data_IF_394726449614
#
_entry.id   IF_394726449614
#
_cell.length_a   1.000
_cell.length_b   1.000
_cell.length_c   1.000
_cell.angle_alpha   90.00
_cell.angle_beta   90.00
_cell.angle_gamma   90.00
#
_symmetry.space_group_name_H-M   'P 1'
#
loop_
_entity.id
_entity.type
_entity.pdbx_description
1 polymer ?
#
# COMPACT_ATOMS: atom_id res chain seq x y z
N UNK A 1 -10.84 -0.45 -21.04
CA UNK A 1 -11.41 -0.66 -19.81
C UNK A 1 -12.77 0.37 -19.62
N UNK A 2 -13.90 -0.22 -19.62
CA UNK A 2 -15.06 -0.10 -19.34
C UNK A 2 -15.28 -0.06 -17.44
N UNK A 3 -14.22 0.75 -16.78
CA UNK A 3 -14.51 1.12 -15.90
C UNK A 3 -13.56 2.91 -15.58
N UNK A 4 -14.57 3.21 -14.31
CA UNK A 4 -14.28 4.90 -14.87
C UNK A 4 -12.22 5.07 -13.49
N UNK A 5 -12.40 5.87 -13.65
CA UNK A 5 -10.49 6.12 -12.52
C UNK A 5 -11.38 6.46 -11.77
N UNK A 6 -12.55 6.68 -11.02
CA UNK A 6 -13.38 6.77 -10.03
C UNK A 6 -13.16 5.81 -9.09
N UNK A 7 -13.04 4.30 -9.98
CA UNK A 7 -13.37 3.12 -9.79
C UNK A 7 -11.92 3.20 -8.59
N UNK A 8 -11.07 3.36 -9.53
CA UNK A 8 -9.28 3.53 -8.15
C UNK A 8 -9.73 3.71 -6.88
N UNK A 9 -10.65 4.06 -6.39
CA UNK A 9 -10.78 4.63 -5.00
C UNK A 9 -10.90 3.48 -4.53
N UNK A 10 -11.89 2.59 -4.82
CA UNK A 10 -12.20 1.07 -3.98
C UNK A 10 -11.08 0.29 -4.00
N UNK A 11 -9.97 0.25 -4.53
CA UNK A 11 -8.49 -0.14 -4.03
C UNK A 11 -7.95 0.51 -2.88
N UNK A 12 -7.22 -0.68 -2.09
CA UNK A 12 -6.49 0.18 -1.12
C UNK A 12 -5.17 0.58 -1.41
N UNK A 13 -4.65 0.60 -2.58
CA UNK A 13 -3.49 1.31 -2.85
C UNK A 13 -3.43 0.60 -5.03
N UNK A 14 -2.25 0.88 -5.63
CA UNK A 14 -1.87 0.30 -6.54
C UNK A 14 -1.41 -0.91 -6.70
N UNK A 15 -0.68 -1.27 -5.79
CA UNK A 15 -0.18 -2.52 -5.83
C UNK A 15 -1.15 -3.72 -5.39
N UNK A 16 -2.61 -3.09 -5.36
CA UNK A 16 -3.58 -4.10 -5.20
C UNK A 16 -4.76 -4.08 -6.19
N UNK A 17 -4.24 -4.18 -7.69
CA UNK A 17 -5.27 -3.70 -8.85
C UNK A 17 -5.03 -5.61 -9.47
N UNK A 18 -5.03 -6.78 -8.29
CA UNK A 18 -5.02 -8.14 -8.58
C UNK A 18 -6.12 -8.73 -9.50
N UNK A 19 -7.06 -8.19 -9.13
CA UNK A 19 -8.49 -9.03 -9.69
C UNK A 19 -9.38 -8.25 -10.43
N UNK A 20 -9.23 -7.66 -11.53
CA UNK A 20 -10.22 -6.71 -12.28
C UNK A 20 -10.53 -7.75 -12.91
N UNK A 21 -11.92 -7.84 -13.38
CA UNK A 21 -12.71 -8.91 -13.81
C UNK A 21 -12.95 -7.81 -15.35
N UNK A 22 -13.49 -6.69 -15.09
CA UNK A 22 -14.56 -5.64 -15.97
C UNK A 22 -15.85 -6.90 -16.15
N UNK A 23 -16.90 -5.85 -16.34
CA UNK A 23 -18.11 -6.24 -16.10
C UNK A 23 -18.71 -7.08 -17.87
N UNK A 24 -17.68 -7.49 -18.59
CA UNK A 24 -18.12 -7.41 -19.76
C UNK A 24 -17.92 -9.21 -19.82
N UNK A 25 -16.49 -9.57 -19.04
CA UNK A 25 -16.28 -11.01 -18.65
C UNK A 25 -17.13 -11.51 -17.60
N UNK A 26 -17.25 -10.92 -16.47
CA UNK A 26 -18.34 -11.26 -15.92
C UNK A 26 -19.62 -11.83 -16.35
N UNK A 27 -20.11 -10.95 -17.09
CA UNK A 27 -21.68 -11.08 -17.85
C UNK A 27 -21.15 -12.56 -18.81
N UNK A 28 -20.31 -12.54 -19.27
CA UNK A 28 -19.81 -13.76 -20.93
C UNK A 28 -19.55 -14.84 -19.86
N UNK A 29 -18.73 -14.68 -18.83
CA UNK A 29 -18.83 -15.92 -17.46
C UNK A 29 -19.67 -16.56 -17.06
N UNK A 30 -20.74 -15.39 -16.63
CA UNK A 30 -22.19 -15.79 -15.72
C UNK A 30 -23.22 -17.13 -17.26
N UNK A 31 -22.90 -16.09 -18.11
CA UNK A 31 -23.42 -16.99 -19.38
C UNK A 31 -23.00 -18.18 -19.89
N UNK A 32 -21.64 -18.21 -19.74
CA UNK A 32 -20.80 -19.76 -19.99
C UNK A 32 -21.29 -20.58 -19.07
N UNK A 33 -21.39 -20.26 -17.83
CA UNK A 33 -21.97 -20.57 -16.41
C UNK A 33 -23.12 -21.12 -16.57
N UNK A 34 -24.27 -20.28 -17.12
CA UNK A 34 -25.70 -21.35 -17.22
C UNK A 34 -25.74 -22.17 -18.46
N UNK A 35 -25.26 -21.46 -19.57
CA UNK A 35 -25.04 -22.66 -20.66
C UNK A 35 -24.53 -24.18 -20.56
N UNK A 36 -23.27 -23.96 -19.58
CA UNK A 36 -22.73 -25.26 -19.25
C UNK A 36 -23.12 -25.78 -17.87
N UNK A 37 -23.87 -25.36 -17.54
CA UNK A 37 -24.49 -25.64 -15.70
C UNK A 37 -23.98 -27.30 -15.88
N UNK A 38 -24.64 -28.37 -17.09
CA UNK A 38 -24.76 -29.66 -16.68
C UNK A 38 -23.52 -30.23 -16.93
N UNK A 39 -22.13 -29.56 -16.75
CA UNK A 39 -21.23 -30.32 -17.04
C UNK A 39 -20.12 -29.98 -15.69
N UNK A 40 -19.66 -31.13 -14.87
CA UNK A 40 -19.30 -31.55 -13.83
C UNK A 40 -18.12 -30.89 -13.40
N UNK A 41 -17.43 -30.25 -14.06
CA UNK A 41 -16.33 -29.26 -14.13
C UNK A 41 -16.56 -28.00 -13.97
N UNK A 42 -17.83 -27.40 -14.75
CA UNK A 42 -18.34 -25.89 -14.66
C UNK A 42 -19.19 -25.80 -13.51
N UNK A 43 -19.66 -26.87 -12.91
CA UNK A 43 -20.23 -26.66 -11.47
C UNK A 43 -19.24 -26.36 -10.88
N UNK A 44 -18.12 -26.93 -10.59
CA UNK A 44 -17.42 -27.34 -9.80
C UNK A 44 -16.09 -26.23 -9.24
N UNK A 45 -16.03 -25.47 -10.66
CA UNK A 45 -15.05 -24.42 -10.29
C UNK A 45 -15.68 -23.24 -10.52
N UNK A 46 -17.33 -23.14 -10.38
CA UNK A 46 -17.99 -22.18 -10.12
C UNK A 46 -18.46 -22.30 -8.76
N UNK A 47 -18.16 -23.28 -7.97
CA UNK A 47 -18.71 -23.66 -6.38
C UNK A 47 -17.45 -22.92 -6.31
N UNK A 48 -16.08 -23.31 -6.58
CA UNK A 48 -14.62 -23.20 -5.95
C UNK A 48 -14.48 -21.45 -6.34
N UNK A 49 -15.01 -20.85 -7.58
CA UNK A 49 -14.74 -19.23 -7.87
C UNK A 49 -15.87 -18.53 -6.59
N UNK A 50 -17.27 -19.03 -6.45
CA UNK A 50 -17.73 -18.32 -5.51
C UNK A 50 -17.23 -18.22 -4.19
N UNK A 51 -16.80 -19.54 -3.94
CA UNK A 51 -15.61 -19.26 -2.30
C UNK A 51 -15.26 -18.66 -2.36
N UNK A 52 -14.29 -18.65 -3.11
CA UNK A 52 -12.90 -17.72 -3.09
C UNK A 52 -13.23 -16.67 -2.98
N UNK A 53 -14.00 -15.81 -3.98
CA UNK A 53 -14.47 -14.70 -4.13
C UNK A 53 -15.43 -14.22 -2.87
N UNK A 54 -16.33 -15.29 -2.11
CA UNK A 54 -16.95 -14.42 -0.63
C UNK A 54 -15.76 -14.90 0.27
N UNK A 55 -14.95 -15.41 0.31
CA UNK A 55 -13.34 -15.29 1.06
C UNK A 55 -12.82 -13.93 1.03
N UNK A 56 -12.74 -13.40 -0.38
CA UNK A 56 -11.52 -11.75 -0.32
C UNK A 56 -12.50 -10.87 -0.05
N UNK A 57 -13.97 -11.00 0.54
CA UNK A 57 -14.33 -9.77 0.98
C UNK A 57 -13.74 -9.66 2.59
N UNK A 58 -12.93 -10.49 2.81
CA UNK A 58 -12.62 -10.17 3.84
C UNK A 58 -13.33 -10.79 5.48
N UNK A 59 -13.08 -10.30 6.85
CA UNK A 59 -13.64 -10.78 7.90
C UNK A 59 -15.07 -9.69 8.37
N UNK A 60 -15.02 -8.80 7.54
CA UNK A 60 -15.83 -7.66 7.48
C UNK A 60 -16.13 -6.97 6.06
N UNK A 61 -17.62 -7.12 5.76
CA UNK A 61 -17.87 -6.48 4.09
C UNK A 61 -17.66 -4.31 4.34
N UNK A 62 -16.82 -4.42 3.02
CA UNK A 62 -16.59 -3.14 3.10
C UNK A 62 -17.34 -2.68 1.39
N UNK A 63 -18.35 -1.27 1.69
CA UNK A 63 -19.34 -1.14 0.95
C UNK A 63 -18.40 0.66 0.99
N UNK A 64 -18.26 0.88 -0.49
CA UNK A 64 -17.75 2.41 -1.16
C UNK A 64 -16.77 2.60 0.13
N UNK A 65 -15.65 1.74 0.02
CA UNK A 65 -14.71 2.18 1.23
C UNK A 65 -15.10 2.14 2.82
N UNK A 66 -16.44 2.26 3.26
CA UNK A 66 -16.72 2.62 4.00
C UNK A 66 -16.58 0.48 4.80
N UNK A 67 -16.38 0.68 6.21
CA UNK A 67 -16.27 -1.09 7.06
C UNK A 67 -18.05 -0.98 7.43
N UNK A 68 -18.32 -2.23 7.09
CA UNK A 68 -19.85 -2.15 7.47
C UNK A 68 -19.89 -3.32 8.87
N UNK A 69 -20.80 -3.46 9.45
CA UNK A 69 -21.05 -4.48 10.55
C UNK A 69 -20.91 -5.91 10.43
N UNK A 70 -21.61 -5.90 9.09
CA UNK A 70 -21.64 -7.64 8.33
C UNK A 70 -20.72 -8.04 8.02
N UNK A 71 -20.80 -9.37 9.61
CA UNK A 71 -19.46 -10.35 9.09
C UNK A 71 -19.22 -10.56 7.42
N UNK A 72 -18.22 -11.27 6.98
CA UNK A 72 -17.72 -11.54 6.14
C UNK A 72 -16.95 -12.59 6.31
N UNK A 73 -17.21 -13.95 5.45
CA UNK A 73 -17.22 -15.20 5.93
C UNK A 73 -15.57 -15.62 5.81
N UNK A 74 -14.63 -14.85 5.71
CA UNK A 74 -13.30 -14.52 6.25
C UNK A 74 -13.38 -15.01 7.60
N UNK A 75 -14.41 -14.43 8.78
CA UNK A 75 -14.13 -14.42 9.59
C UNK A 75 -14.13 -15.87 10.42
N UNK A 76 -14.63 -16.74 9.48
CA UNK A 76 -14.41 -18.12 10.23
C UNK A 76 -12.92 -18.67 9.94
N UNK A 77 -11.87 -18.03 9.36
CA UNK A 77 -10.48 -18.42 9.34
C UNK A 77 -9.81 -17.62 10.29
N UNK A 78 -10.26 -16.44 10.61
CA UNK A 78 -9.69 -15.64 11.70
C UNK A 78 -9.15 -16.40 13.11
N UNK A 79 -7.82 -16.43 13.12
CA UNK A 79 -6.81 -17.48 14.22
C UNK A 79 -6.40 -18.81 13.83
N UNK A 80 -6.74 -18.90 12.68
CA UNK A 80 -6.23 -20.09 12.11
C UNK A 80 -4.78 -20.24 11.69
N UNK A 81 -3.79 -20.89 12.48
CA UNK A 81 -2.52 -20.82 11.80
C UNK A 81 -2.27 -20.48 10.53
N UNK A 82 -1.76 -20.65 9.88
CA UNK A 82 -1.04 -19.94 8.22
C UNK A 82 -1.92 -19.16 7.64
N UNK A 83 -3.32 -18.65 7.96
CA UNK A 83 -3.96 -17.73 7.38
C UNK A 83 -4.37 -16.42 8.20
N UNK A 84 -3.50 -16.33 9.95
CA UNK A 84 -3.69 -14.96 10.26
C UNK A 84 -2.83 -14.13 9.45
N UNK A 85 -1.77 -14.30 8.64
CA UNK A 85 -1.14 -13.28 7.57
C UNK A 85 -1.37 -13.04 6.52
N UNK A 86 -2.66 -14.06 5.70
CA UNK A 86 -2.88 -13.66 4.83
C UNK A 86 -3.83 -12.38 4.13
N UNK A 87 -3.73 -11.79 3.27
CA UNK A 87 -4.29 -10.68 2.68
C UNK A 87 -5.74 -11.21 1.94
N UNK A 88 -7.22 -11.33 2.76
CA UNK A 88 -8.29 -11.80 2.22
C UNK A 88 -8.67 -11.50 1.01
N UNK A 89 -8.33 -10.44 0.54
CA UNK A 89 -8.20 -9.99 -1.46
C UNK A 89 -7.63 -10.92 -2.26
N UNK A 90 -6.66 -11.36 -1.75
CA UNK A 90 -5.96 -12.86 -2.41
C UNK A 90 -6.65 -13.84 -2.59
N UNK A 91 -7.08 -13.83 -2.04
CA UNK A 91 -8.62 -15.06 -2.46
C UNK A 91 -8.66 -15.08 -3.73
N UNK A 92 -9.22 -13.52 -4.23
CA UNK A 92 -9.55 -13.24 -5.55
C UNK A 92 -8.81 -13.78 -6.56
N UNK A 93 -7.51 -13.62 -6.73
CA UNK A 93 -6.67 -13.65 -7.89
C UNK A 93 -6.64 -15.52 -8.22
N UNK A 94 -7.49 -16.54 -7.10
CA UNK A 94 -8.17 -17.54 -7.77
C UNK A 94 -9.04 -17.62 -9.01
N UNK A 95 -9.85 -16.67 -9.00
CA UNK A 95 -10.69 -16.58 -10.01
C UNK A 95 -9.85 -16.44 -11.59
N UNK A 96 -8.83 -15.71 -11.58
CA UNK A 96 -8.04 -15.42 -12.57
C UNK A 96 -7.92 -17.26 -13.77
N UNK A 97 -7.24 -18.23 -13.09
CA UNK A 97 -7.43 -19.58 -13.57
C UNK A 97 -8.52 -20.25 -13.83
N UNK A 98 -9.81 -20.04 -12.83
CA UNK A 98 -11.14 -20.75 -12.52
C UNK A 98 -11.51 -20.01 -14.13
N UNK A 99 -11.74 -18.49 -13.95
CA UNK A 99 -12.58 -17.86 -15.13
C UNK A 99 -11.89 -18.53 -16.34
N UNK A 100 -10.38 -18.39 -16.81
CA UNK A 100 -9.82 -18.78 -18.07
C UNK A 100 -10.12 -20.36 -18.46
N UNK A 101 -10.43 -21.54 -17.31
CA UNK A 101 -10.74 -22.61 -17.51
C UNK A 101 -11.65 -22.52 -18.07
N UNK A 102 -12.93 -21.75 -17.30
CA UNK A 102 -14.48 -21.62 -17.68
C UNK A 102 -14.44 -21.61 -19.17
N UNK A 103 -13.94 -20.28 -19.71
CA UNK A 103 -13.49 -19.83 -21.09
C UNK A 103 -13.02 -20.89 -22.28
N UNK A 104 -12.30 -21.46 -21.66
CA UNK A 104 -11.53 -22.50 -22.47
C UNK A 104 -12.61 -23.42 -23.24
N UNK A 105 -13.28 -24.02 -22.09
CA UNK A 105 -14.48 -25.30 -22.46
C UNK A 105 -15.48 -24.57 -22.67
N UNK A 106 -15.64 -23.46 -22.64
CA UNK A 106 -16.97 -22.80 -23.23
C UNK A 106 -16.53 -22.49 -24.93
N UNK A 107 -15.46 -21.99 -25.36
CA UNK A 107 -14.67 -22.19 -26.53
C UNK A 107 -14.71 -23.30 -27.37
N UNK A 108 -14.59 -24.39 -26.54
CA UNK A 108 -14.12 -25.71 -27.17
C UNK A 108 -15.61 -26.41 -27.62
N UNK A 109 -16.72 -25.86 -26.66
CA UNK A 109 -18.05 -26.11 -26.85
C UNK A 109 -18.42 -25.62 -27.80
N UNK A 110 -18.19 -24.75 -27.80
CA UNK A 110 -19.15 -23.76 -29.29
C UNK A 110 -18.60 -24.24 -30.57
N UNK A 111 -17.16 -24.59 -30.18
CA UNK A 111 -16.61 -25.28 -31.14
C UNK A 111 -17.11 -26.33 -32.49
N UNK A 112 -17.57 -27.29 -31.34
CA UNK A 112 -18.12 -28.70 -31.38
C UNK A 112 -19.50 -28.35 -31.81
N UNK A 113 -20.23 -27.23 -31.60
CA UNK A 113 -21.73 -27.13 -31.16
C UNK A 113 -22.45 -26.71 -32.87
N UNK A 114 -23.21 -27.97 -33.16
CA UNK A 114 -24.41 -27.99 -34.34
C UNK A 114 -24.87 -26.77 -34.98
N UNK A 115 -25.34 -25.89 -34.16
CA UNK A 115 -25.42 -24.30 -34.13
C UNK A 115 -24.56 -23.66 -35.05
N UNK A 116 -24.40 -22.94 -36.07
CA UNK A 116 -23.34 -22.14 -36.50
C UNK A 116 -23.60 -21.20 -35.77
N UNK A 117 -25.14 -20.37 -35.52
CA UNK A 117 -24.78 -18.85 -34.42
C UNK A 117 -24.19 -19.36 -33.05
N UNK A 118 -24.00 -20.36 -32.58
CA UNK A 118 -23.55 -20.66 -31.24
C UNK A 118 -21.77 -20.78 -31.40
N UNK A 119 -21.25 -21.28 -32.62
CA UNK A 119 -20.06 -21.72 -33.17
C UNK A 119 -19.07 -20.03 -33.06
N UNK A 120 -20.07 -19.47 -33.50
CA UNK A 120 -19.92 -17.70 -33.79
C UNK A 120 -19.68 -16.66 -32.53
N UNK A 121 -21.04 -17.09 -31.90
CA UNK A 121 -21.38 -15.60 -31.05
C UNK A 121 -20.42 -15.81 -29.96
N UNK A 122 -20.37 -17.13 -29.04
CA UNK A 122 -19.40 -17.82 -28.30
C UNK A 122 -18.10 -16.89 -28.13
N UNK A 123 -17.36 -17.66 -29.44
CA UNK A 123 -15.49 -17.23 -29.19
C UNK A 123 -15.82 -15.44 -29.34
N UNK A 124 -17.01 -14.91 -30.38
CA UNK A 124 -16.45 -13.51 -30.30
C UNK A 124 -16.45 -12.79 -28.88
N UNK A 125 -18.21 -13.32 -28.43
CA UNK A 125 -18.08 -12.91 -26.91
C UNK A 125 -17.15 -12.83 -26.07
N UNK A 126 -16.39 -14.38 -26.05
CA UNK A 126 -15.11 -14.65 -24.99
C UNK A 126 -14.05 -13.69 -26.06
N UNK A 127 -13.82 -12.92 -27.06
CA UNK A 127 -12.68 -12.10 -27.48
C UNK A 127 -13.21 -11.19 -26.94
N UNK A 128 -13.98 -10.60 -27.11
CA UNK A 128 -14.17 -9.00 -26.90
C UNK A 128 -14.14 -8.92 -25.56
N UNK A 129 -15.02 -9.41 -24.38
CA UNK A 129 -14.99 -9.40 -23.10
C UNK A 129 -13.26 -9.39 -22.81
N UNK A 130 -12.60 -10.41 -23.34
CA UNK A 130 -10.98 -10.38 -23.28
C UNK A 130 -10.70 -8.92 -23.92
N UNK A 131 -10.92 -8.48 -24.85
CA UNK A 131 -10.31 -6.85 -25.49
C UNK A 131 -10.69 -5.95 -24.52
N UNK A 132 -11.84 -6.08 -23.72
CA UNK A 132 -11.91 -5.06 -22.95
C UNK A 132 -11.68 -4.94 -21.63
N UNK A 133 -10.88 -5.64 -21.30
CA UNK A 133 -10.00 -5.95 -20.10
C UNK A 133 -8.55 -6.11 -20.38
N UNK A 134 -7.90 -5.87 -20.98
CA UNK A 134 -6.78 -5.90 -22.32
C UNK A 134 -5.90 -4.97 -21.50
N UNK A 135 -4.75 -5.41 -21.00
CA UNK A 135 -3.69 -4.16 -20.16
C UNK A 135 -3.43 -3.09 -20.98
N UNK A 136 -3.79 -2.07 -20.37
CA UNK A 136 -3.75 -0.71 -20.36
C UNK A 136 -2.20 -0.39 -19.70
N UNK A 137 -1.23 0.47 -20.04
CA UNK A 137 -0.11 0.66 -19.34
C UNK A 137 -0.93 1.50 -17.79
N UNK A 138 -0.13 1.00 -16.93
CA UNK A 138 -1.25 1.84 -15.45
C UNK A 138 -0.25 2.76 -15.70
N UNK A 139 -1.39 3.77 -15.23
CA UNK A 139 -0.72 5.17 -14.61
C UNK A 139 0.27 5.27 -13.57
N UNK A 140 1.56 6.18 -14.23
CA UNK A 140 2.72 6.33 -13.67
C UNK A 140 2.36 7.58 -13.17
N UNK A 141 3.11 7.84 -12.09
CA UNK A 141 3.61 8.84 -11.04
C UNK A 141 4.97 9.20 -11.19
N UNK A 142 5.65 9.95 -11.58
CA UNK A 142 6.52 10.73 -11.24
C UNK A 142 7.00 11.13 -9.74
N UNK A 143 8.26 10.03 -9.58
CA UNK A 143 8.95 9.70 -8.55
C UNK A 143 9.31 11.40 -7.89
N UNK A 144 9.12 11.97 -7.13
CA UNK A 144 9.66 13.45 -6.74
C UNK A 144 11.03 13.34 -6.64
N UNK A 145 11.79 14.22 -6.95
CA UNK A 145 13.39 13.93 -7.06
C UNK A 145 13.83 14.10 -5.97
N UNK A 146 15.00 13.58 -5.21
CA UNK A 146 15.11 13.72 -3.96
C UNK A 146 15.90 14.63 -3.61
N UNK A 147 15.96 15.64 -2.04
CA UNK A 147 16.75 16.97 -1.78
C UNK A 147 18.08 16.94 -1.94
N UNK A 148 19.07 17.39 -2.67
CA UNK A 148 19.85 17.43 -3.12
C UNK A 148 20.50 17.29 -1.98
N UNK A 149 20.56 17.85 -0.90
CA UNK A 149 20.89 17.41 0.51
C UNK A 149 21.31 15.36 0.73
N UNK A 150 21.03 14.83 0.36
CA UNK A 150 20.64 13.55 0.08
C UNK A 150 21.31 12.98 -1.61
N UNK A 151 21.08 13.59 -2.90
CA UNK A 151 21.13 12.95 -3.94
C UNK A 151 22.75 13.45 -4.32
N UNK A 152 23.03 15.02 -3.64
CA UNK A 152 24.35 15.27 -4.02
C UNK A 152 25.54 14.60 -2.76
N UNK A 153 24.86 13.76 -1.73
CA UNK A 153 25.89 13.54 -0.74
C UNK A 153 25.97 13.92 0.49
N UNK A 154 25.64 15.49 -0.05
CA UNK A 154 26.06 16.66 1.58
C UNK A 154 25.22 15.71 2.91
N UNK A 155 24.79 15.00 3.20
CA UNK A 155 24.56 14.41 4.30
C UNK A 155 25.56 13.95 5.32
N UNK A 156 26.26 13.71 4.76
CA UNK A 156 27.56 13.74 5.48
C UNK A 156 28.28 14.40 6.28
N UNK A 157 27.25 15.90 5.64
CA UNK A 157 28.16 16.86 6.86
C UNK A 157 27.44 16.69 7.87
N UNK A 158 26.63 15.67 8.10
CA UNK A 158 25.45 16.01 9.13
C UNK A 158 25.26 14.70 9.79
N UNK A 159 25.88 13.87 9.33
CA UNK A 159 26.14 12.46 10.24
C UNK A 159 26.79 11.64 9.36
N UNK A 160 27.67 10.84 10.17
CA UNK A 160 29.23 10.34 10.07
C UNK A 160 28.38 8.42 9.42
N UNK A 161 28.90 8.23 8.36
CA UNK A 161 28.88 7.07 7.92
C UNK A 161 28.30 5.38 9.12
N UNK A 162 27.46 4.87 9.08
CA UNK A 162 27.22 3.98 10.60
C UNK A 162 26.17 4.60 11.07
N UNK A 163 25.83 6.08 11.59
CA UNK A 163 25.04 7.20 12.13
C UNK A 163 23.70 6.76 12.32
N UNK A 164 23.00 7.42 12.30
CA UNK A 164 21.72 7.90 12.03
C UNK A 164 21.12 8.95 12.11
N UNK A 165 20.36 9.33 10.76
CA UNK A 165 19.48 10.16 10.34
C UNK A 165 18.51 10.50 10.32
N UNK A 166 17.40 11.39 11.19
CA UNK A 166 16.05 11.47 11.45
C UNK A 166 15.38 12.33 10.08
N UNK A 167 14.85 11.77 8.97
CA UNK A 167 14.14 12.57 8.48
C UNK A 167 12.96 13.37 8.85
N UNK A 168 12.68 14.30 8.70
CA UNK A 168 11.54 14.90 9.23
C UNK A 168 10.38 15.43 7.96
N UNK A 169 9.02 14.70 8.17
CA UNK A 169 8.76 13.80 8.99
C UNK A 169 9.54 12.40 8.84
N UNK A 170 9.61 12.00 10.10
CA UNK A 170 9.70 10.54 10.12
C UNK A 170 8.84 9.33 9.19
N UNK A 171 9.61 8.75 8.74
CA UNK A 171 8.99 7.51 8.00
C UNK A 171 7.60 6.84 8.73
N UNK A 172 6.59 6.52 7.80
CA UNK A 172 5.42 5.85 8.69
C UNK A 172 4.85 4.67 7.74
N UNK A 173 4.53 3.62 8.22
CA UNK A 173 3.90 2.09 7.28
C UNK A 173 2.67 3.20 6.46
N UNK A 174 2.06 3.92 6.11
CA UNK A 174 1.27 5.11 5.64
C UNK A 174 2.02 6.05 4.51
N UNK A 175 3.21 6.47 4.95
CA UNK A 175 3.83 7.59 4.41
C UNK A 175 5.48 7.24 4.42
N UNK A 176 5.81 6.13 3.95
CA UNK A 176 7.08 5.43 3.87
C UNK A 176 8.28 6.37 3.04
N UNK A 177 7.80 7.53 2.48
CA UNK A 177 8.71 7.89 1.54
C UNK A 177 9.96 8.34 1.95
N UNK A 178 10.17 9.27 3.00
CA UNK A 178 11.54 9.42 3.51
C UNK A 178 12.52 8.49 4.26
N UNK A 179 12.04 6.94 3.70
CA UNK A 179 12.96 6.03 4.02
C UNK A 179 13.79 5.90 2.48
N UNK A 180 13.46 7.23 1.27
CA UNK A 180 14.07 6.54 -0.13
C UNK A 180 15.52 7.69 0.67
N UNK A 181 15.68 8.31 1.96
CA UNK A 181 16.34 9.06 1.80
C UNK A 181 17.67 8.18 1.98
N UNK A 182 17.67 7.07 3.10
CA UNK A 182 18.68 5.79 3.26
C UNK A 182 19.22 5.15 2.32
N UNK A 183 18.22 5.03 2.08
CA UNK A 183 18.05 4.13 0.22
C UNK A 183 18.81 4.31 -0.95
N UNK A 184 18.54 5.69 -1.64
CA UNK A 184 19.59 6.71 -2.44
C UNK A 184 20.84 6.61 -1.33
N UNK A 185 20.94 6.93 -0.28
CA UNK A 185 22.75 6.68 0.01
C UNK A 185 23.10 5.12 0.31
N UNK A 186 22.71 4.28 -0.39
CA UNK A 186 22.76 2.67 -0.11
C UNK A 186 23.38 2.66 1.37
N UNK A 187 21.87 2.88 2.20
CA UNK A 187 22.08 2.63 3.78
C UNK A 187 23.13 2.66 4.30
N UNK A 188 24.38 3.84 3.85
CA UNK A 188 24.97 4.43 4.32
C UNK A 188 24.84 4.95 6.05
N UNK A 189 23.91 5.25 6.29
CA UNK A 189 23.24 5.34 7.72
C UNK A 189 21.73 5.13 7.95
N UNK A 190 21.39 5.22 9.02
CA UNK A 190 20.12 4.25 9.63
C UNK A 190 19.45 5.50 9.71
N UNK A 191 17.41 4.99 9.46
CA UNK A 191 16.24 6.00 9.57
C UNK A 191 16.06 5.77 10.80
N UNK A 192 15.27 6.13 11.74
CA UNK A 192 14.67 5.98 13.03
C UNK A 192 12.96 5.49 12.27
N UNK A 193 12.32 4.35 12.68
CA UNK A 193 11.07 3.92 12.59
C UNK A 193 10.70 3.45 10.90
N UNK A 194 9.96 3.66 10.30
CA UNK A 194 9.63 3.32 8.92
C UNK A 194 7.91 2.23 8.71
N UNK A 195 8.13 1.45 7.34
CA UNK A 195 7.47 0.00 6.83
C UNK A 195 8.59 -0.55 7.11
N UNK A 196 8.14 -1.60 7.75
CA UNK A 196 8.81 -2.81 7.63
C UNK A 196 7.75 -3.88 8.45
N UNK A 197 8.01 -5.02 8.81
CA UNK A 197 6.92 -6.16 9.75
C UNK A 197 8.03 -6.58 10.94
N UNK A 198 7.12 -6.07 12.27
CA UNK A 198 8.60 -6.67 13.53
C UNK A 198 7.24 -6.46 14.53
N UNK A 199 8.00 -7.59 15.49
CA UNK A 199 6.96 -8.36 16.76
C UNK A 199 6.59 -6.75 17.60
N UNK A 200 6.38 -6.00 17.02
CA UNK A 200 5.53 -4.53 18.08
C UNK A 200 4.05 -4.61 18.35
N UNK A 201 3.20 -5.32 17.92
CA UNK A 201 1.94 -5.52 18.31
C UNK A 201 2.08 -6.00 19.56
N UNK A 202 0.66 -6.04 20.49
CA UNK A 202 0.54 -6.63 21.60
C UNK A 202 0.68 -8.16 21.52
N UNK A 203 1.55 -8.59 23.17
CA UNK A 203 1.89 -9.70 23.07
C UNK A 203 3.01 -10.37 22.14
N UNK A 204 3.49 -9.50 21.14
CA UNK A 204 4.87 -9.64 20.57
C UNK A 204 3.91 -10.37 18.81
N UNK A 205 2.63 -10.01 18.82
CA UNK A 205 2.40 -10.03 17.50
C UNK A 205 2.92 -9.06 16.40
N UNK A 206 2.70 -9.85 15.14
CA UNK A 206 3.63 -9.27 13.88
C UNK A 206 2.93 -7.67 14.12
N UNK A 207 3.06 -6.67 13.87
CA UNK A 207 2.49 -5.49 13.64
C UNK A 207 3.52 -4.57 12.42
N UNK A 208 2.82 -3.96 12.11
CA UNK A 208 3.37 -2.72 10.68
C UNK A 208 4.01 -1.45 11.24
N UNK A 209 5.71 -1.24 10.85
CA UNK A 209 5.77 -0.34 11.83
C UNK A 209 5.90 -0.44 13.68
N UNK A 210 6.39 0.45 14.25
CA UNK A 210 7.04 1.09 15.83
C UNK A 210 6.22 1.52 16.16
N UNK A 211 5.71 1.45 17.62
CA UNK A 211 5.58 2.69 18.22
C UNK A 211 6.00 3.80 17.65
N UNK A 212 5.16 5.25 17.37
CA UNK A 212 5.18 6.31 17.20
C UNK A 212 6.26 7.19 18.45
N UNK A 213 7.45 7.52 18.58
CA UNK A 213 8.19 8.12 19.98
C UNK A 213 7.02 9.63 19.91
N UNK A 214 7.09 10.48 20.73
CA UNK A 214 6.62 11.66 21.16
C UNK A 214 6.83 12.48 20.47
N UNK A 215 8.08 12.86 20.01
CA UNK A 215 8.71 13.94 19.01
C UNK A 215 8.61 13.42 17.13
N UNK A 216 8.51 12.24 17.09
CA UNK A 216 7.54 11.77 15.82
C UNK A 216 6.25 12.54 15.58
N UNK A 217 5.74 12.05 16.66
CA UNK A 217 4.21 12.09 17.14
C UNK A 217 3.80 14.00 16.94
N UNK A 218 4.40 14.63 17.48
CA UNK A 218 4.54 15.81 17.72
C UNK A 218 4.87 16.69 15.79
N UNK A 219 6.16 16.14 14.84
CA UNK A 219 6.43 16.04 13.94
C UNK A 219 5.59 15.89 12.88
N UNK A 220 4.98 14.51 13.19
CA UNK A 220 4.18 13.82 12.15
C UNK A 220 2.77 15.11 12.08
N UNK A 221 2.18 15.30 13.22
CA UNK A 221 0.97 16.56 13.39
C UNK A 221 1.36 17.98 12.38
N UNK A 222 2.34 18.08 12.77
CA UNK A 222 3.02 19.59 12.04
C UNK A 222 3.02 19.62 10.79
N UNK A 223 3.77 18.23 10.09
CA UNK A 223 4.29 18.06 9.16
C UNK A 223 2.35 17.85 7.83
N UNK A 224 1.29 17.36 8.87
CA UNK A 224 -0.16 17.27 8.21
C UNK A 224 -0.57 18.29 8.59
N UNK A 225 -1.07 19.19 9.38
CA UNK A 225 -2.01 20.61 9.82
C UNK A 225 -1.05 21.74 9.77
N UNK A 226 0.37 21.69 9.84
CA UNK A 226 0.66 22.73 10.36
C UNK A 226 0.79 23.58 11.55
N UNK A 227 1.02 24.89 11.81
CA UNK A 227 1.26 25.18 12.85
C UNK A 227 2.49 25.33 13.98
N UNK A 228 2.40 25.99 14.84
CA UNK A 228 3.82 26.37 15.65
C UNK A 228 3.58 26.02 17.23
N UNK A 229 3.22 24.46 17.33
CA UNK A 229 2.64 23.76 18.72
C UNK A 229 3.80 24.62 20.22
N UNK A 230 3.17 25.02 21.21
CA UNK A 230 3.92 24.93 22.16
C UNK A 230 5.12 24.87 22.69
N UNK A 231 6.40 25.13 22.28
CA UNK A 231 7.58 23.89 23.02
C UNK A 231 8.15 24.22 23.97
N UNK A 232 7.46 23.42 25.62
CA UNK A 232 8.54 23.92 26.58
C UNK A 232 9.44 23.10 27.08
N UNK A 233 9.90 22.77 28.37
CA UNK A 233 10.90 22.03 29.16
C UNK A 233 10.31 20.32 28.91
N UNK A 234 9.46 19.98 29.18
CA UNK A 234 8.48 18.45 28.44
C UNK A 234 8.70 18.16 27.58
N UNK A 235 8.58 18.83 26.42
CA UNK A 235 8.64 18.66 24.95
C UNK A 235 10.46 18.34 24.70
N UNK A 236 11.52 19.52 25.24
CA UNK A 236 12.46 19.78 25.05
C UNK A 236 13.41 18.22 25.80
N UNK A 237 12.78 17.70 26.83
CA UNK A 237 13.33 16.46 27.60
C UNK A 237 12.93 15.14 26.72
N UNK A 238 11.29 15.15 26.18
CA UNK A 238 11.07 14.16 25.02
C UNK A 238 12.13 14.06 23.47
N UNK A 239 12.46 15.32 23.49
CA UNK A 239 13.49 15.36 21.89
C UNK A 239 14.83 15.15 22.15
N UNK A 240 15.08 15.09 23.32
CA UNK A 240 17.00 14.79 24.00
C UNK A 240 16.28 12.54 23.92
N UNK A 241 15.36 12.13 24.59
CA UNK A 241 15.26 10.90 25.14
C UNK A 241 14.66 10.05 24.07
N UNK A 242 14.29 10.83 22.78
CA UNK A 242 14.06 10.34 21.44
C UNK A 242 15.49 9.93 20.70
N UNK A 243 15.70 11.39 20.85
CA UNK A 243 17.25 11.40 19.83
C UNK A 243 18.33 10.29 20.80
N UNK A 244 18.34 10.11 21.74
CA UNK A 244 19.25 8.93 22.68
C UNK A 244 18.18 7.61 22.21
N UNK A 245 16.85 7.83 22.14
CA UNK A 245 16.55 6.50 21.80
C UNK A 245 16.87 5.71 20.93
N UNK A 246 16.77 6.84 19.29
CA UNK A 246 17.14 6.39 18.00
C UNK A 246 18.69 6.30 17.84
N UNK A 247 19.93 6.79 18.81
CA UNK A 247 20.38 6.56 18.27
C UNK A 247 21.40 8.38 17.27
N UNK A 248 20.43 8.68 16.90
CA UNK A 248 20.18 10.38 16.34
C UNK A 248 21.43 10.45 16.41
N UNK A 249 21.98 11.09 15.40
CA UNK A 249 23.45 12.46 15.13
C UNK A 249 22.66 13.83 14.66
N UNK A 250 21.81 13.43 13.30
CA UNK A 250 21.61 14.52 12.34
C UNK A 250 19.72 14.51 12.52
N UNK A 251 19.27 15.29 12.56
CA UNK A 251 17.52 15.55 12.71
C UNK A 251 17.81 16.63 11.14
N UNK A 252 17.07 15.96 10.02
CA UNK A 252 16.91 17.01 8.82
C UNK A 252 15.62 17.33 8.19
N UNK A 253 15.14 18.65 7.73
CA UNK A 253 13.64 18.74 7.32
C UNK A 253 14.40 19.20 5.82
N UNK A 254 13.83 19.13 4.79
CA UNK A 254 14.15 19.29 3.18
C UNK A 254 13.28 20.40 3.09
N UNK A 255 13.63 21.21 1.77
CA UNK A 255 12.55 22.32 1.70
C UNK A 255 11.64 22.15 0.95
N UNK A 256 11.15 20.83 0.34
CA UNK A 256 10.19 20.92 -0.07
C UNK A 256 9.41 20.28 0.39
N UNK A 257 9.37 19.62 1.84
CA UNK A 257 8.29 19.28 3.31
C UNK A 257 6.98 20.77 3.09
N UNK A 258 5.69 20.27 3.02
CA UNK A 258 5.05 20.60 3.90
C UNK A 258 4.93 21.31 4.77
N UNK A 259 4.54 22.85 5.01
CA UNK A 259 4.75 23.38 6.16
C UNK A 259 6.16 23.14 6.66
N UNK A 260 6.79 23.86 6.09
CA UNK A 260 8.44 23.57 6.16
C UNK A 260 8.45 24.68 7.09
N UNK A 261 8.47 25.35 7.01
CA UNK A 261 8.32 26.64 8.24
C UNK A 261 8.31 26.61 9.50
N UNK A 262 7.01 25.96 9.69
CA UNK A 262 6.54 25.60 10.95
C UNK A 262 7.18 24.57 11.29
N UNK A 263 7.81 23.71 10.72
CA UNK A 263 8.62 22.36 11.11
C UNK A 263 10.17 22.92 11.54
N UNK A 264 10.63 23.99 10.44
CA UNK A 264 11.82 24.26 11.11
C UNK A 264 11.86 25.17 12.35
N UNK A 265 10.67 26.14 12.39
CA UNK A 265 10.48 26.90 13.72
C UNK A 265 10.09 25.65 14.90
N UNK A 266 9.69 24.60 14.76
CA UNK A 266 9.09 23.46 15.99
C UNK A 266 10.67 23.08 16.17
N UNK A 267 11.72 22.14 15.43
CA UNK A 267 12.93 21.88 15.91
C UNK A 267 13.77 22.81 16.14
N UNK A 268 13.71 24.60 15.58
CA UNK A 268 14.87 25.27 16.55
C UNK A 268 13.91 25.59 18.17
N UNK A 269 12.82 25.42 17.98
CA UNK A 269 12.31 25.43 19.60
C UNK A 269 12.70 24.22 20.27
N UNK A 270 13.11 23.15 19.63
CA UNK A 270 13.36 21.86 20.50
C UNK A 270 14.87 21.40 20.80
N UNK A 271 15.72 21.64 19.61
CA UNK A 271 17.55 21.60 19.44
C UNK A 271 17.86 23.10 19.33
N UNK A 272 17.69 24.06 19.04
CA UNK A 272 18.37 25.09 19.17
C UNK A 272 18.71 25.71 17.33
N UNK A 273 19.51 26.57 17.17
CA UNK A 273 19.39 26.89 15.76
C UNK A 273 19.75 25.81 14.46
N UNK A 274 18.97 25.63 13.74
CA UNK A 274 19.60 25.42 12.33
C UNK A 274 20.43 25.22 11.74
N UNK A 275 21.49 24.48 11.05
CA UNK A 275 22.47 24.80 10.15
C UNK A 275 21.52 24.43 8.58
N UNK A 276 21.89 25.57 7.44
CA UNK A 276 21.35 24.81 6.27
C UNK A 276 22.20 24.12 5.32
N UNK A 277 22.33 23.40 4.94
CA UNK A 277 23.03 22.57 4.06
C UNK A 277 22.16 21.90 2.48
N UNK A 278 22.51 22.75 1.56
CA UNK A 278 22.19 22.50 0.00
C UNK A 278 20.53 23.14 0.33
N UNK A 279 19.51 21.97 -0.42
CA UNK A 279 18.47 22.48 -0.27
C UNK A 279 17.21 21.34 1.57
N UNK A 280 18.42 21.22 2.26
CA UNK A 280 18.04 20.77 3.53
C UNK A 280 18.46 21.58 4.99
N UNK A 281 17.54 21.64 6.20
CA UNK A 281 17.88 22.60 7.36
C UNK A 281 18.01 21.43 8.32
N UNK A 282 19.56 21.28 8.69
CA UNK A 282 19.52 20.03 9.79
C UNK A 282 20.39 21.04 11.14
N UNK A 283 20.19 19.49 12.14
CA UNK A 283 20.46 19.88 13.71
C UNK A 283 21.52 19.07 13.73
N UNK A 284 22.44 18.96 14.19
CA UNK A 284 23.61 18.11 14.95
C UNK A 284 23.01 17.50 16.23
N UNK A 285 22.34 16.60 16.56
CA UNK A 285 21.85 16.33 18.32
C UNK A 285 22.77 15.35 18.35
N UNK A 286 22.58 14.66 19.64
CA UNK A 286 23.36 13.51 20.82
C UNK A 286 24.28 14.00 21.34
#
# INVERSE_FOLDING_TARGET
>A
MLGSEESARLSTGSAEYNTFLGWPLVLVAAGCVIWLVREPLVRAITAAGVVMAWLALGPKLVIDGERTTIPGPYLALVGLPVVEGALPMRFALTLLPLVATLLVVAFDRARAHVSRPVRLLVPAAVVVSLLAIFPKPLPTEDRPPLPQFISGGYWRQCVEPGGVLVPVPLPTPPEPWPMRWAAAANTDFGVPEGFFIAPYGREGRASMGTYKQPTSQLLALVAKQGGRPEIGEPQRREAREDVEFWGASCVAVAADQPHHEDLVATLEALYGPSTKIADAWTWKVG
#
